data_IF_742852655276
#
_entry.id   IF_742852655276
#
_cell.length_a   1.000
_cell.length_b   1.000
_cell.length_c   1.000
_cell.angle_alpha   90.00
_cell.angle_beta   90.00
_cell.angle_gamma   90.00
#
_symmetry.space_group_name_H-M   'P 1'
#
loop_
_entity.id
_entity.type
_entity.pdbx_description
1 polymer ?
#
# COMPACT_ATOMS: atom_id res chain seq x y z
N UNK A 1 5.70 22.17 -2.37
CA UNK A 1 4.91 21.68 -1.75
C UNK A 1 5.77 20.95 -0.74
N UNK A 2 5.20 21.71 0.58
CA UNK A 2 5.83 20.74 1.70
C UNK A 2 5.10 19.59 2.37
N UNK A 3 5.92 18.39 2.85
CA UNK A 3 4.69 17.08 3.15
C UNK A 3 3.74 17.46 4.74
N UNK A 4 4.19 18.64 5.20
CA UNK A 4 3.02 18.87 6.10
C UNK A 4 2.12 19.67 5.26
N UNK A 5 1.66 20.27 4.38
CA UNK A 5 1.15 21.02 3.94
C UNK A 5 -0.31 19.96 3.46
N UNK A 6 0.52 19.09 2.43
CA UNK A 6 -0.17 17.88 1.89
C UNK A 6 -0.83 16.82 2.75
N UNK A 7 -0.33 16.62 3.77
CA UNK A 7 -1.22 16.08 5.20
C UNK A 7 -2.66 16.24 5.78
N UNK A 8 -2.19 17.98 5.58
CA UNK A 8 -4.17 18.72 6.13
C UNK A 8 -4.47 18.87 5.23
N UNK A 9 -4.46 18.80 3.82
CA UNK A 9 -5.20 18.93 2.69
C UNK A 9 -6.41 17.53 2.71
N UNK A 10 -7.85 18.15 2.09
CA UNK A 10 -8.54 16.90 1.80
C UNK A 10 -8.17 15.67 1.18
N UNK A 11 -9.29 14.72 0.84
CA UNK A 11 -9.04 13.97 -0.25
C UNK A 11 -9.05 14.71 -1.97
N UNK A 12 -10.19 15.24 -1.79
CA UNK A 12 -10.67 16.02 -2.87
C UNK A 12 -9.65 17.29 -3.24
N UNK A 13 -8.68 17.78 -2.11
CA UNK A 13 -8.33 19.43 -2.83
C UNK A 13 -7.27 18.51 -3.32
N UNK A 14 -6.30 17.08 -2.87
CA UNK A 14 -5.26 16.33 -3.39
C UNK A 14 -5.55 16.18 -4.50
N UNK A 15 -6.88 15.74 -5.19
CA UNK A 15 -7.08 15.28 -6.77
C UNK A 15 -7.17 16.61 -7.55
N UNK A 16 -7.79 17.32 -7.10
CA UNK A 16 -7.57 18.92 -7.26
C UNK A 16 -6.13 19.48 -8.00
N UNK A 17 -5.11 19.46 -6.84
CA UNK A 17 -3.90 20.07 -7.16
C UNK A 17 -3.41 18.61 -7.53
N UNK A 18 -3.02 17.16 -7.55
CA UNK A 18 -2.54 16.69 -8.77
C UNK A 18 -3.15 17.19 -10.26
N UNK A 19 -4.66 17.53 -10.30
CA UNK A 19 -4.52 17.84 -11.88
C UNK A 19 -4.36 18.98 -12.54
N UNK A 20 -4.10 19.86 -11.34
CA UNK A 20 -3.28 21.46 -11.44
C UNK A 20 -2.22 21.24 -11.98
N UNK A 21 -1.64 20.64 -10.86
CA UNK A 21 0.66 20.13 -11.57
C UNK A 21 0.40 19.63 -12.64
N UNK A 22 -0.45 18.68 -13.48
CA UNK A 22 -0.49 18.21 -14.35
C UNK A 22 -0.19 18.96 -15.64
N UNK A 23 -1.96 20.05 -15.45
CA UNK A 23 -1.82 20.53 -16.14
C UNK A 23 -1.01 21.66 -16.62
N UNK A 24 -0.21 22.13 -15.17
CA UNK A 24 1.23 23.25 -15.33
C UNK A 24 2.51 22.24 -16.47
N UNK A 25 2.52 21.42 -15.89
CA UNK A 25 3.41 20.31 -16.38
C UNK A 25 3.24 20.49 -18.27
N UNK A 26 2.19 20.00 -18.39
CA UNK A 26 1.73 19.91 -19.81
C UNK A 26 1.83 21.29 -20.33
N UNK A 27 1.66 22.75 -19.94
CA UNK A 27 1.70 23.54 -20.65
C UNK A 27 2.98 24.00 -20.72
N UNK A 28 4.20 23.82 -19.71
CA UNK A 28 5.94 24.09 -19.42
C UNK A 28 6.26 22.80 -20.70
N UNK A 29 5.93 21.89 -21.05
CA UNK A 29 6.09 21.02 -22.20
C UNK A 29 5.67 21.57 -23.32
N UNK A 30 4.87 22.04 -23.49
CA UNK A 30 4.63 23.03 -24.97
C UNK A 30 5.50 24.17 -24.58
N UNK A 31 5.44 24.81 -24.17
CA UNK A 31 6.28 25.95 -24.25
C UNK A 31 7.86 25.90 -24.03
N UNK A 32 8.35 24.13 -23.71
CA UNK A 32 9.93 23.65 -24.32
C UNK A 32 9.80 23.58 -25.30
N UNK A 33 8.86 22.94 -26.08
CA UNK A 33 8.87 22.78 -27.63
C UNK A 33 8.62 24.07 -28.18
N UNK A 34 8.61 25.03 -27.97
CA UNK A 34 7.97 26.45 -28.56
C UNK A 34 9.53 27.00 -28.43
N UNK A 35 10.73 26.73 -27.58
CA UNK A 35 11.58 26.99 -26.93
C UNK A 35 11.53 28.60 -26.64
N UNK A 36 10.17 28.90 -26.11
CA UNK A 36 9.84 29.67 -25.20
C UNK A 36 9.88 29.94 -23.11
N UNK A 37 10.23 28.22 -23.23
CA UNK A 37 10.27 28.22 -21.64
C UNK A 37 11.74 29.14 -21.09
N UNK A 38 11.29 29.86 -20.23
CA UNK A 38 12.08 30.43 -18.97
C UNK A 38 12.96 29.79 -17.97
N UNK A 39 11.82 28.93 -17.58
CA UNK A 39 12.07 27.62 -15.76
C UNK A 39 12.09 26.73 -16.32
N UNK A 40 13.01 25.72 -16.80
CA UNK A 40 13.34 24.12 -17.14
C UNK A 40 13.04 23.44 -15.46
N UNK A 41 14.03 24.35 -14.34
CA UNK A 41 13.74 23.93 -13.28
C UNK A 41 12.52 23.81 -12.42
N UNK A 42 11.05 24.28 -12.97
CA UNK A 42 10.21 24.63 -12.61
C UNK A 42 8.93 23.04 -12.76
N UNK A 43 10.00 22.18 -13.79
CA UNK A 43 9.23 21.34 -14.51
C UNK A 43 9.89 19.80 -13.16
N UNK A 44 11.11 20.11 -12.86
CA UNK A 44 11.44 18.97 -11.82
C UNK A 44 11.04 19.29 -10.27
N UNK A 45 10.54 20.68 -10.28
CA UNK A 45 9.61 20.78 -8.68
C UNK A 45 8.44 20.86 -9.26
N UNK A 46 7.27 20.59 -10.30
CA UNK A 46 6.11 20.21 -10.32
C UNK A 46 6.32 18.87 -10.21
N UNK A 47 7.03 17.63 -10.97
CA UNK A 47 7.21 16.64 -10.89
C UNK A 47 7.48 16.08 -9.70
N UNK A 48 7.71 16.49 -8.21
CA UNK A 48 8.31 16.20 -7.16
C UNK A 48 7.13 16.34 -6.20
N UNK A 49 6.14 17.41 -6.58
CA UNK A 49 4.76 18.23 -5.88
C UNK A 49 4.25 16.59 -6.34
N UNK A 50 3.95 16.44 -7.32
CA UNK A 50 2.93 15.01 -8.07
C UNK A 50 3.43 13.58 -6.88
N UNK A 51 4.55 13.32 -7.18
CA UNK A 51 5.12 12.13 -6.64
C UNK A 51 4.36 12.42 -5.04
N UNK A 52 4.99 13.30 -4.10
CA UNK A 52 4.33 13.82 -3.05
C UNK A 52 2.98 13.37 -2.67
N UNK A 53 2.00 13.86 -3.61
CA UNK A 53 0.78 13.70 -3.63
C UNK A 53 0.19 12.65 -3.64
N UNK A 54 0.44 12.07 -5.14
CA UNK A 54 0.36 10.74 -5.17
C UNK A 54 0.85 9.67 -3.86
N UNK A 55 1.88 9.85 -3.50
CA UNK A 55 2.57 8.92 -2.35
C UNK A 55 1.20 9.28 -1.08
N UNK A 56 0.84 10.69 -0.33
CA UNK A 56 -0.28 10.77 0.57
C UNK A 56 -1.69 9.85 0.11
N UNK A 57 -1.90 10.19 -1.38
CA UNK A 57 -2.91 9.44 -1.90
C UNK A 57 -3.11 8.13 -1.52
N UNK A 58 -1.55 7.52 -2.24
CA UNK A 58 -1.35 5.92 -1.58
C UNK A 58 -1.04 5.57 0.09
N UNK A 59 -0.71 6.22 0.77
CA UNK A 59 -0.67 5.88 1.82
C UNK A 59 -2.01 5.90 2.43
N UNK A 60 -2.89 6.82 2.22
CA UNK A 60 -4.02 7.27 2.54
C UNK A 60 -5.04 5.31 2.50
N UNK A 61 -5.10 5.21 0.87
CA UNK A 61 -5.27 4.52 0.21
C UNK A 61 -4.71 3.00 1.34
N UNK A 62 -3.37 3.05 1.39
CA UNK A 62 -3.17 1.71 2.20
C UNK A 62 -3.19 1.49 4.05
N UNK A 63 -3.67 2.89 4.19
CA UNK A 63 -4.44 2.77 5.90
C UNK A 63 -5.49 2.10 6.04
N UNK A 64 -6.30 2.60 4.79
CA UNK A 64 -7.70 1.87 4.35
C UNK A 64 -7.59 0.24 3.98
N UNK A 65 -6.74 -0.10 3.47
CA UNK A 65 -6.70 -1.52 2.82
C UNK A 65 -6.07 -2.19 4.12
N UNK A 66 -5.37 -1.80 5.08
CA UNK A 66 -4.85 -2.56 6.11
C UNK A 66 -5.58 -2.95 6.98
N UNK A 67 -7.36 -2.93 6.42
CA UNK A 67 -7.88 -4.23 6.21
C UNK A 67 -7.98 -5.10 5.88
N UNK A 68 -7.71 -4.80 4.24
CA UNK A 68 -7.99 -5.97 3.50
C UNK A 68 -6.79 -7.04 2.85
N UNK A 69 -5.55 -6.18 3.59
CA UNK A 69 -4.08 -7.48 3.70
C UNK A 69 -4.48 -8.31 4.62
N UNK A 70 -5.65 -8.45 5.26
CA UNK A 70 -5.80 -10.02 5.77
C UNK A 70 -5.73 -10.85 5.14
N UNK A 71 -5.80 -10.68 3.60
CA UNK A 71 -6.02 -11.49 2.16
C UNK A 71 -4.40 -12.09 1.89
N UNK A 72 -3.02 -11.26 1.88
CA UNK A 72 -2.13 -11.63 1.68
C UNK A 72 -0.78 -12.42 1.82
N UNK A 73 -1.56 -12.86 2.99
CA UNK A 73 -1.25 -14.42 3.43
C UNK A 73 -1.22 -15.54 2.00
N UNK A 74 0.19 -15.74 0.79
CA UNK A 74 0.26 -16.49 -0.26
C UNK A 74 -0.31 -18.06 0.03
N UNK A 75 -1.20 -18.66 -0.54
CA UNK A 75 -1.76 -19.74 -0.78
C UNK A 75 -0.63 -20.85 0.10
N UNK A 76 0.62 -20.59 -0.07
CA UNK A 76 1.66 -21.52 0.89
C UNK A 76 1.95 -21.00 2.23
N UNK A 77 1.51 -20.08 2.77
CA UNK A 77 1.86 -19.55 4.07
C UNK A 77 0.29 -19.80 4.75
N UNK A 78 -0.45 -20.16 4.10
CA UNK A 78 -2.15 -20.69 4.84
C UNK A 78 -1.91 -21.90 4.91
N UNK A 79 -1.61 -22.50 3.75
CA UNK A 79 -1.44 -24.27 3.55
C UNK A 79 -0.57 -24.46 4.66
N UNK A 80 0.82 -24.08 4.71
CA UNK A 80 1.14 -24.40 6.09
C UNK A 80 0.98 -24.30 7.64
N UNK A 81 0.53 -23.18 7.36
CA UNK A 81 0.05 -22.92 9.13
C UNK A 81 -1.37 -23.91 9.20
N UNK A 82 -2.08 -24.32 7.93
CA UNK A 82 -3.00 -25.36 8.67
C UNK A 82 -2.47 -26.92 8.10
N UNK A 83 -1.73 -27.21 7.76
CA UNK A 83 -0.78 -28.40 7.88
C UNK A 83 -0.26 -28.21 9.48
N UNK A 84 0.12 -27.28 10.07
CA UNK A 84 1.45 -27.70 10.92
C UNK A 84 -0.03 -27.76 12.11
N UNK A 85 -0.86 -27.18 12.02
CA UNK A 85 -1.93 -26.95 13.11
C UNK A 85 -2.68 -28.83 12.82
N UNK A 86 -2.77 -28.93 11.83
CA UNK A 86 -3.17 -30.89 11.57
C UNK A 86 -2.66 -31.64 11.97
N UNK A 87 -1.36 -31.43 11.69
CA UNK A 87 -0.19 -32.26 12.52
C UNK A 87 -0.28 -32.59 14.03
N UNK A 88 -0.55 -30.64 14.60
CA UNK A 88 -0.11 -31.35 15.93
C UNK A 88 -1.78 -31.49 16.50
N UNK A 89 -2.84 -31.19 15.85
CA UNK A 89 -3.82 -32.31 16.52
C UNK A 89 -4.13 -33.70 16.39
N UNK A 90 -3.32 -34.44 15.31
CA UNK A 90 -3.15 -35.48 15.21
C UNK A 90 -2.36 -36.17 16.45
N UNK A 91 -1.28 -35.58 16.73
CA UNK A 91 -0.55 -35.85 17.50
C UNK A 91 -1.14 -35.81 19.05
N UNK A 92 -2.38 -34.95 19.09
CA UNK A 92 -2.40 -34.82 20.62
C UNK A 92 -3.99 -35.68 20.59
N UNK A 93 -4.44 -36.16 19.88
CA UNK A 93 -5.60 -37.36 19.62
C UNK A 93 -4.94 -38.17 19.74
N UNK A 94 -3.84 -38.49 18.89
CA UNK A 94 -3.12 -39.74 19.47
C UNK A 94 -2.51 -40.34 20.64
N UNK A 95 -2.10 -38.90 21.40
CA UNK A 95 -1.60 -39.23 22.81
C UNK A 95 -3.19 -39.50 23.49
N UNK A 96 -4.04 -38.59 23.62
CA UNK A 96 -5.31 -38.63 24.35
C UNK A 96 -5.55 -39.97 23.75
N UNK A 97 -5.55 -40.92 22.81
CA UNK A 97 -6.26 -42.08 22.47
C UNK A 97 -5.06 -43.11 23.71
N UNK A 98 -3.65 -43.03 23.65
CA UNK A 98 -2.83 -43.78 24.43
C UNK A 98 -3.11 -43.71 25.56
N UNK A 99 -3.33 -42.40 26.43
CA UNK A 99 -3.98 -42.05 27.42
C UNK A 99 -4.74 -42.75 27.85
N UNK A 100 -5.69 -43.45 27.06
CA UNK A 100 -7.25 -43.11 27.23
C UNK A 100 -7.17 -45.23 27.21
N UNK A 101 -6.16 -45.88 26.11
CA UNK A 101 -5.82 -47.11 26.26
C UNK A 101 -4.85 -47.96 27.53
N UNK A 102 -4.13 -46.56 27.94
CA UNK A 102 -3.25 -47.04 29.10
C UNK A 102 -3.67 -47.03 30.86
N UNK A 103 -5.62 -46.94 30.94
CA UNK A 103 -6.36 -46.81 31.97
C UNK A 103 -6.98 -48.13 32.29
N UNK A 104 -6.83 -49.10 31.53
CA UNK A 104 -7.44 -50.05 31.55
C UNK A 104 -7.05 -51.30 31.70
N UNK A 105 -5.84 -51.36 32.57
CA UNK A 105 -5.50 -52.61 32.49
C UNK A 105 -4.68 -52.34 34.01
#
# INVERSE_FOLDING_TARGET
>A
MKAKEIREMTPEEIERSLLECRKEIFNLRLQFQTGQLENSSRIRTLRKDVARLETEKSARRLAEDGVVRKSGMGRRARQEAERKLAVTAEHEARRQANLAKGSAK
#
